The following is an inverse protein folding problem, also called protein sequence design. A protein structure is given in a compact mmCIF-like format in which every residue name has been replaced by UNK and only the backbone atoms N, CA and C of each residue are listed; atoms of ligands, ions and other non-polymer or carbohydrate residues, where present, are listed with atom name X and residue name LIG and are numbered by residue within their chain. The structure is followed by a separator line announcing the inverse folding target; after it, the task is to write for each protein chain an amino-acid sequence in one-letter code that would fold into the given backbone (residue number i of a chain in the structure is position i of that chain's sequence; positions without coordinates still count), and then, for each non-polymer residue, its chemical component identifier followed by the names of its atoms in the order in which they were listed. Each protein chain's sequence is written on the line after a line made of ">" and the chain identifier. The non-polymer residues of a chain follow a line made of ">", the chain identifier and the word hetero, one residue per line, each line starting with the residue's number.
data_IF_925353627069
#
_entry.id   IF_925353627069
#
_cell.length_a   1.000
_cell.length_b   1.000
_cell.length_c   1.000
_cell.angle_alpha   90.00
_cell.angle_beta   90.00
_cell.angle_gamma   90.00
#
_symmetry.space_group_name_H-M   'P 1'
#
loop_
_entity.id
_entity.type
_entity.pdbx_description
1 polymer ?
#
# COMPACT_ATOMS: atom_id res chain seq x y z
N UNK A 1 -8.83 11.56 4.15
CA UNK A 1 -9.16 11.29 2.62
C UNK A 1 -7.63 11.45 1.87
N UNK A 2 -6.94 9.87 1.10
CA UNK A 2 -6.05 10.17 0.54
C UNK A 2 -5.66 8.99 0.06
N UNK A 3 -4.64 8.68 -0.83
CA UNK A 3 -4.44 7.36 -1.58
C UNK A 3 -2.87 7.21 -1.47
N UNK A 4 -2.92 5.78 -1.35
CA UNK A 4 -1.22 5.18 -0.63
C UNK A 4 -0.73 5.05 -1.67
N UNK A 5 0.09 5.19 -2.44
CA UNK A 5 0.87 5.36 -3.56
C UNK A 5 2.24 4.20 -3.53
N UNK A 6 2.49 3.74 -4.76
CA UNK A 6 3.63 2.89 -4.90
C UNK A 6 5.10 3.84 -4.69
N UNK A 7 5.78 3.98 -3.95
CA UNK A 7 7.50 4.70 -4.07
C UNK A 7 8.09 4.42 -5.68
N UNK A 8 7.72 2.75 -6.06
CA UNK A 8 8.75 2.62 -7.01
C UNK A 8 7.91 1.54 -7.55
N UNK A 9 8.11 1.29 -9.24
CA UNK A 9 7.80 -0.22 -9.35
C UNK A 9 7.81 -1.29 -9.02
N UNK A 10 7.32 -2.15 -8.52
CA UNK A 10 7.85 -3.30 -8.06
C UNK A 10 6.35 -4.65 -7.33
N UNK A 11 6.75 -5.66 -7.10
CA UNK A 11 5.52 -6.86 -6.75
C UNK A 11 5.16 -6.58 -5.13
N UNK A 12 4.17 -6.46 -5.31
CA UNK A 12 3.78 -6.49 -4.04
C UNK A 12 3.71 -8.14 -3.33
N UNK A 13 4.40 -8.28 -1.98
CA UNK A 13 4.69 -9.38 -1.62
C UNK A 13 3.32 -9.88 -0.15
N UNK A 14 3.49 -9.00 0.07
CA UNK A 14 2.17 -8.88 1.56
C UNK A 14 1.10 -7.76 1.27
N UNK A 15 0.25 -7.73 1.55
CA UNK A 15 -0.95 -6.73 1.99
C UNK A 15 -1.04 -7.11 3.45
N UNK A 16 -1.13 -5.76 4.44
CA UNK A 16 -1.37 -5.98 5.87
C UNK A 16 -2.43 -5.24 5.82
N UNK A 17 -3.69 -4.79 5.22
CA UNK A 17 -4.71 -4.15 5.56
C UNK A 17 -5.93 -4.42 4.08
N UNK A 18 -7.27 -4.46 5.46
CA UNK A 18 -7.96 -4.61 4.21
C UNK A 18 -9.16 -3.37 4.11
N UNK A 19 -10.23 -3.27 3.23
CA UNK A 19 -11.33 -2.47 3.89
C UNK A 19 -12.25 -2.68 5.07
N UNK A 20 -12.07 -1.20 5.67
CA UNK A 20 -12.53 -1.17 6.80
C UNK A 20 -11.53 -1.01 8.24
N UNK A 21 -10.33 -1.12 7.69
CA UNK A 21 -9.25 -1.31 8.79
C UNK A 21 -8.99 0.17 8.84
N UNK A 22 -8.66 0.92 10.02
CA UNK A 22 -8.38 2.22 10.72
C UNK A 22 -6.51 2.09 10.91
N UNK A 23 -6.32 3.10 10.15
CA UNK A 23 -4.84 2.74 10.23
C UNK A 23 -4.23 4.22 10.35
N UNK A 24 -3.27 4.82 10.90
CA UNK A 24 -2.22 5.75 11.35
C UNK A 24 -1.08 5.94 10.39
N UNK A 25 -0.77 7.36 10.17
CA UNK A 25 0.15 7.76 9.32
C UNK A 25 1.53 6.80 9.88
N UNK A 26 2.25 6.41 9.02
CA UNK A 26 3.62 5.46 9.14
C UNK A 26 2.98 4.24 9.54
N UNK A 27 1.67 3.84 9.59
CA UNK A 27 1.47 2.48 9.68
C UNK A 27 1.92 1.79 8.23
N UNK A 28 2.19 0.82 8.17
CA UNK A 28 2.39 -0.23 7.07
C UNK A 28 1.21 -0.78 6.59
N UNK A 29 1.00 -0.44 5.03
CA UNK A 29 -0.20 -1.35 4.38
C UNK A 29 0.16 -2.37 3.63
N UNK A 30 1.06 -2.29 2.94
CA UNK A 30 1.63 -3.51 2.08
C UNK A 30 3.01 -3.66 2.35
N UNK A 31 3.91 -4.76 1.42
CA UNK A 31 5.22 -4.92 1.19
C UNK A 31 5.31 -4.83 -0.24
N UNK A 32 6.34 -4.40 -1.10
CA UNK A 32 6.86 -4.10 -2.19
C UNK A 32 8.11 -4.99 -1.81
N UNK A 33 8.06 -5.84 -3.33
CA UNK A 33 9.36 -6.01 -3.53
C UNK A 33 9.88 -5.52 -4.70
N UNK A 34 11.05 -4.85 -4.96
CA UNK A 34 11.69 -4.07 -5.89
C UNK A 34 13.25 -3.94 -5.96
N UNK A 35 13.89 -4.23 -6.83
CA UNK A 35 15.57 -4.04 -7.09
C UNK A 35 16.06 -5.20 -6.11
N UNK A 36 15.12 -6.69 -5.79
CA UNK A 36 15.58 -7.92 -4.19
C UNK A 36 15.14 -7.38 -3.62
N UNK A 37 15.05 -6.00 -2.83
CA UNK A 37 14.69 -5.99 -1.81
C UNK A 37 13.21 -5.54 -1.41
N UNK A 38 13.01 -5.65 -0.50
CA UNK A 38 11.40 -5.47 0.75
C UNK A 38 11.62 -3.80 0.87
N UNK A 39 10.23 -3.52 0.46
CA UNK A 39 10.16 -1.98 1.16
C UNK A 39 8.90 -2.24 1.69
N UNK A 40 8.75 -1.49 3.04
CA UNK A 40 7.22 -1.23 3.77
C UNK A 40 6.61 0.14 2.49
N UNK A 41 5.70 -0.18 2.42
CA UNK A 41 4.78 0.85 1.82
C UNK A 41 3.69 1.38 3.08
N UNK A 42 3.84 2.80 3.46
CA UNK A 42 3.62 3.33 5.01
C UNK A 42 2.35 4.35 4.54
N UNK A 43 0.77 3.64 5.37
CA UNK A 43 -0.05 5.11 5.09
C UNK A 43 0.72 6.79 5.38
N UNK A 44 0.65 7.60 4.16
CA UNK A 44 0.71 8.72 4.34
C UNK A 44 -0.20 9.75 5.19
N UNK A 45 -0.96 9.44 5.92
CA UNK A 45 -2.05 9.93 6.71
C UNK A 45 -3.00 8.95 7.46
N UNK A 46 -3.31 9.47 8.71
CA UNK A 46 -4.43 8.51 9.62
C UNK A 46 -6.27 8.47 8.38
N UNK A 47 -6.95 7.41 8.84
CA UNK A 47 -7.67 7.53 8.12
C UNK A 47 -8.16 5.96 7.76
N UNK A 48 -9.36 5.43 7.52
CA UNK A 48 -9.88 4.51 7.04
C UNK A 48 -9.32 4.10 5.55
N UNK A 49 -9.41 3.13 5.81
CA UNK A 49 -8.94 2.01 4.28
C UNK A 49 -10.79 1.68 3.95
N UNK A 50 -10.44 2.59 3.01
CA UNK A 50 -11.84 2.67 2.03
C UNK A 50 -11.69 1.33 1.07
N UNK A 51 -10.91 1.04 0.04
CA UNK A 51 -10.62 -0.45 -0.99
C UNK A 51 -8.86 -0.02 -0.79
N UNK A 52 -8.79 -1.59 -1.21
CA UNK A 52 -7.01 -2.40 -1.15
C UNK A 52 -7.35 -2.20 -3.06
N UNK A 53 -6.27 -2.39 -3.46
CA UNK A 53 -6.64 -2.28 -5.50
C UNK A 53 -5.77 -2.97 -5.44
N UNK A 54 -4.69 -3.59 -5.10
CA UNK A 54 -3.90 -4.90 -5.32
C UNK A 54 -3.69 -5.94 -4.55
N UNK A 55 -3.62 -7.22 -4.27
CA UNK A 55 -3.69 -7.96 -4.12
C UNK A 55 -1.83 -8.55 -4.43
N UNK A 56 -1.97 -9.15 -3.15
CA UNK A 56 -0.20 -10.17 -2.94
C UNK A 56 -0.26 -11.04 -4.15
N UNK A 57 0.93 -10.37 -4.40
CA UNK A 57 1.55 -11.13 -5.89
C UNK A 57 1.24 -10.19 -7.19
N UNK A 58 0.67 -9.61 -7.34
CA UNK A 58 0.46 -8.22 -8.06
C UNK A 58 1.88 -7.42 -8.32
N UNK A 59 2.33 -7.04 -9.94
CA UNK A 59 3.46 -6.33 -10.33
C UNK A 59 2.23 -4.77 -10.40
N UNK A 60 2.84 -3.85 -9.53
CA UNK A 60 2.64 -2.36 -10.07
C UNK A 60 3.65 -1.52 -10.43
N UNK A 61 3.27 -0.39 -10.73
CA UNK A 61 4.26 0.56 -11.15
C UNK A 61 4.64 1.77 -10.14
N UNK A 62 5.44 2.51 -10.42
CA UNK A 62 5.78 3.81 -9.65
C UNK A 62 4.30 4.60 -9.98
N UNK A 63 4.09 5.24 -8.28
CA UNK A 63 2.87 6.17 -8.41
C UNK A 63 1.51 5.42 -8.67
N UNK A 64 1.50 3.77 -8.67
CA UNK A 64 0.38 3.17 -9.08
C UNK A 64 -0.82 3.47 -7.20
N UNK A 65 -1.73 3.46 -7.52
CA UNK A 65 -2.51 3.86 -6.58
C UNK A 65 -3.21 2.64 -5.51
N UNK A 66 -2.48 2.18 -4.21
CA UNK A 66 -2.93 0.60 -4.27
C UNK A 66 -3.69 0.39 -2.91
N UNK A 67 -3.52 1.93 -1.83
CA UNK A 67 -4.87 2.05 -1.04
C UNK A 67 -5.32 2.95 -1.32
N UNK A 68 -7.07 3.02 -1.18
CA UNK A 68 -7.40 4.28 -0.98
C UNK A 68 -8.02 4.47 0.80
N UNK A 69 -7.78 5.65 0.82
CA UNK A 69 -7.79 5.97 3.07
C UNK A 69 -9.18 7.19 2.27
N UNK A 70 -10.23 6.55 3.37
CA UNK A 70 -10.90 7.88 3.61
C UNK A 70 -11.12 8.54 4.74
#
# INVERSE_FOLDING_TARGET
>A
MGDVTAPMGGKVIDVKVKAGDAVNEGDEVLILEAMKMELPVVANESGTVKEVKCNKGDAVEAEAVLVVLE
#
